data_IF_214765242204
#
_entry.id   IF_214765242204
#
_cell.length_a   1.000
_cell.length_b   1.000
_cell.length_c   1.000
_cell.angle_alpha   90.00
_cell.angle_beta   90.00
_cell.angle_gamma   90.00
#
_symmetry.space_group_name_H-M   'P 1'
#
loop_
_entity.id
_entity.type
_entity.pdbx_description
1 polymer ?
#
# COMPACT_ATOMS: atom_id res chain seq x y z
N UNK A 1 58.00 1.04 8.10
CA UNK A 1 56.88 0.80 7.41
C UNK A 1 56.10 2.58 6.28
N UNK A 2 56.52 1.82 4.81
CA UNK A 2 56.79 2.93 3.83
C UNK A 2 55.32 3.90 3.66
N UNK A 3 55.76 5.15 3.41
CA UNK A 3 54.93 6.40 3.38
C UNK A 3 54.20 6.12 1.86
N UNK A 4 55.16 5.61 0.86
CA UNK A 4 54.57 5.52 -0.06
C UNK A 4 53.18 4.54 -0.50
N UNK A 5 53.51 3.32 0.42
CA UNK A 5 52.65 2.53 0.68
C UNK A 5 51.19 2.79 1.17
N UNK A 6 51.12 3.67 1.92
CA UNK A 6 50.36 4.49 2.71
C UNK A 6 49.59 5.34 1.83
N UNK A 7 50.17 6.57 1.32
CA UNK A 7 49.37 7.24 -0.05
C UNK A 7 48.99 6.48 -0.84
N UNK A 8 48.89 5.31 -1.38
CA UNK A 8 48.26 4.37 -2.33
C UNK A 8 47.56 4.39 -2.12
N UNK A 9 47.57 3.46 -1.42
CA UNK A 9 46.09 2.53 -0.51
C UNK A 9 45.45 3.67 -0.16
N UNK A 10 45.49 4.65 0.33
CA UNK A 10 44.58 6.16 0.68
C UNK A 10 44.01 6.93 -1.02
N UNK A 11 44.99 6.73 -1.67
CA UNK A 11 44.05 6.77 -2.82
C UNK A 11 43.80 5.80 -3.65
N UNK A 12 43.38 4.87 -3.60
CA UNK A 12 42.87 3.22 -3.83
C UNK A 12 41.25 3.48 -3.52
N UNK A 13 41.49 3.45 -1.63
CA UNK A 13 40.02 4.05 -1.32
C UNK A 13 39.49 5.13 -1.58
N UNK A 14 40.12 6.03 -1.74
CA UNK A 14 38.89 7.14 -2.59
C UNK A 14 38.58 7.13 -3.65
N UNK A 15 39.33 6.14 -4.53
CA UNK A 15 38.89 5.81 -5.72
C UNK A 15 37.73 5.13 -6.07
N UNK A 16 37.90 4.02 -4.98
CA UNK A 16 36.80 2.90 -4.86
C UNK A 16 35.37 3.18 -4.41
N UNK A 17 35.94 4.37 -3.30
CA UNK A 17 34.74 5.00 -2.35
C UNK A 17 33.85 6.68 -3.46
N UNK A 18 34.60 7.17 -4.31
CA UNK A 18 33.86 7.62 -5.69
C UNK A 18 33.46 7.30 -6.63
N UNK A 19 33.90 5.55 -7.05
CA UNK A 19 32.96 4.76 -7.86
C UNK A 19 31.65 4.30 -7.03
N UNK A 20 32.15 3.92 -5.98
CA UNK A 20 31.06 4.00 -5.31
C UNK A 20 29.52 4.77 -5.28
N UNK A 21 30.28 6.04 -5.52
CA UNK A 21 29.21 7.09 -5.12
C UNK A 21 28.92 7.19 -5.81
N UNK A 22 29.53 7.01 -7.66
CA UNK A 22 29.11 6.94 -9.00
C UNK A 22 27.81 5.96 -9.32
N UNK A 23 28.10 4.90 -8.53
CA UNK A 23 27.38 3.89 -8.86
C UNK A 23 26.03 4.32 -8.32
N UNK A 24 25.82 4.49 -7.10
CA UNK A 24 24.35 5.09 -6.09
C UNK A 24 23.89 5.95 -7.30
N UNK A 25 24.77 6.93 -7.39
CA UNK A 25 24.17 8.00 -8.34
C UNK A 25 23.30 7.50 -9.64
N UNK A 26 24.01 6.77 -10.68
CA UNK A 26 23.93 6.13 -11.96
C UNK A 26 22.81 5.71 -11.50
N UNK A 27 22.51 4.67 -10.06
CA UNK A 27 21.20 4.11 -9.85
C UNK A 27 19.74 4.76 -9.25
N UNK A 28 20.46 5.50 -8.62
CA UNK A 28 19.21 6.89 -8.33
C UNK A 28 18.15 7.27 -10.11
N UNK A 29 19.18 7.40 -10.83
CA UNK A 29 19.01 8.41 -11.88
C UNK A 29 18.05 6.73 -13.00
N UNK A 30 18.74 5.97 -13.32
CA UNK A 30 18.65 5.10 -14.19
C UNK A 30 17.16 4.51 -13.47
N UNK A 31 17.43 3.96 -12.48
CA UNK A 31 16.31 3.20 -12.14
C UNK A 31 14.70 4.14 -11.41
N UNK A 32 14.70 5.01 -12.44
CA UNK A 32 13.35 5.89 -11.92
C UNK A 32 11.67 5.16 -13.16
N UNK A 33 10.97 4.97 -12.12
CA UNK A 33 9.50 4.11 -12.75
C UNK A 33 9.19 5.20 -13.46
N UNK A 34 9.00 4.75 -14.98
CA UNK A 34 8.25 6.00 -15.97
C UNK A 34 7.02 5.43 -16.20
N UNK A 35 6.82 3.98 -16.65
CA UNK A 35 6.02 2.98 -16.85
C UNK A 35 5.22 1.95 -15.49
N UNK A 36 4.50 2.61 -15.25
CA UNK A 36 3.90 1.45 -14.11
C UNK A 36 2.60 0.92 -14.65
N UNK A 37 2.39 -0.19 -14.89
CA UNK A 37 1.11 -1.30 -15.29
C UNK A 37 0.61 -1.58 -13.63
N UNK A 38 -0.82 -1.47 -13.92
CA UNK A 38 -1.33 -1.71 -12.61
C UNK A 38 -2.36 -3.54 -12.98
N UNK A 39 -2.61 -4.31 -12.21
CA UNK A 39 -3.22 -5.57 -11.96
C UNK A 39 -4.45 -5.69 -10.81
N UNK A 40 -5.37 -6.39 -10.93
CA UNK A 40 -5.86 -6.18 -9.93
C UNK A 40 -6.66 -5.20 -9.42
N UNK A 41 -7.02 -4.34 -9.91
CA UNK A 41 -8.11 -3.18 -9.96
C UNK A 41 -9.26 -3.68 -9.86
N UNK A 42 -10.08 -3.33 -8.67
CA UNK A 42 -11.72 -3.67 -8.92
C UNK A 42 -12.63 -2.11 -8.79
N UNK A 43 -12.53 -1.56 -7.82
CA UNK A 43 -13.74 -0.66 -7.12
C UNK A 43 -12.78 1.15 -7.69
N UNK A 44 -11.10 0.76 -7.31
CA UNK A 44 -10.29 1.80 -7.98
C UNK A 44 -10.20 2.09 -8.98
N UNK A 45 -9.51 3.26 -9.26
CA UNK A 45 -8.31 3.33 -10.75
C UNK A 45 -6.75 3.08 -10.45
N UNK A 46 -6.80 2.47 -11.67
CA UNK A 46 -5.02 2.13 -11.44
C UNK A 46 -3.98 3.95 -11.17
N UNK A 47 -4.89 4.62 -11.53
CA UNK A 47 -4.42 6.44 -11.04
C UNK A 47 -3.91 6.71 -9.89
N UNK A 48 -4.82 6.18 -9.02
CA UNK A 48 -4.85 6.19 -7.49
C UNK A 48 -4.11 5.17 -6.98
N UNK A 49 -3.66 4.06 -7.72
CA UNK A 49 -2.72 3.21 -7.34
C UNK A 49 -1.73 3.59 -7.51
N UNK A 50 -1.35 4.60 -8.66
CA UNK A 50 0.13 4.80 -9.21
C UNK A 50 0.64 6.55 -8.00
N UNK A 51 -0.58 7.04 -8.06
CA UNK A 51 -0.30 8.26 -7.44
C UNK A 51 -0.10 7.75 -5.75
N UNK A 52 -0.68 7.05 -5.29
CA UNK A 52 -0.11 7.01 -4.01
C UNK A 52 0.80 5.76 -3.39
N UNK A 53 1.30 5.16 -4.86
CA UNK A 53 2.64 4.21 -4.68
C UNK A 53 3.59 5.35 -5.00
N UNK A 54 3.49 6.27 -6.06
CA UNK A 54 4.56 7.42 -6.65
C UNK A 54 4.91 8.70 -5.65
N UNK A 55 4.02 8.66 -4.24
CA UNK A 55 4.14 9.60 -3.60
C UNK A 55 5.30 10.54 -3.35
N UNK A 56 6.26 10.36 -3.17
CA UNK A 56 7.64 10.81 -2.86
C UNK A 56 9.01 10.52 -4.00
N UNK A 57 10.59 11.40 -4.34
CA UNK A 57 11.16 10.85 -4.85
C UNK A 57 11.85 9.62 -4.37
N UNK A 58 11.70 9.05 -3.32
CA UNK A 58 12.43 7.45 -3.11
C UNK A 58 11.26 6.39 -4.06
N UNK A 59 9.57 6.75 -3.58
CA UNK A 59 8.93 5.86 -4.38
C UNK A 59 8.90 6.14 -5.62
N UNK A 60 9.80 6.72 -6.32
CA UNK A 60 10.14 6.67 -8.07
C UNK A 60 10.90 6.04 -8.57
N UNK A 61 11.83 5.27 -7.30
CA UNK A 61 12.91 4.83 -7.90
C UNK A 61 12.20 2.83 -8.12
N UNK A 62 12.78 2.37 -9.02
CA UNK A 62 11.95 1.07 -9.11
C UNK A 62 12.74 0.23 -8.41
N UNK A 63 14.04 -0.01 -7.94
CA UNK A 63 14.72 -1.14 -7.09
C UNK A 63 14.27 -0.58 -5.48
N UNK A 64 14.16 0.21 -5.23
CA UNK A 64 13.25 0.63 -4.12
C UNK A 64 12.25 0.05 -3.62
N UNK A 65 11.37 0.56 -4.60
CA UNK A 65 10.20 0.06 -5.02
C UNK A 65 9.89 -1.54 -5.05
N UNK A 66 10.68 -2.05 -5.73
CA UNK A 66 10.48 -3.99 -5.92
C UNK A 66 10.99 -4.14 -4.09
N UNK A 67 11.92 -3.62 -3.49
CA UNK A 67 12.88 -4.07 -2.60
C UNK A 67 11.72 -3.99 -1.26
N UNK A 68 10.99 -2.94 -0.69
CA UNK A 68 10.01 -2.57 -0.54
C UNK A 68 8.81 -3.24 -0.49
N UNK A 69 7.92 -3.30 -1.64
CA UNK A 69 6.69 -4.37 -1.65
C UNK A 69 6.55 -5.55 -2.60
N UNK A 70 7.77 -6.61 -2.31
CA UNK A 70 8.02 -7.47 -3.29
C UNK A 70 6.84 -8.05 -2.06
N UNK A 71 6.87 -8.27 -0.72
CA UNK A 71 6.36 -9.17 -0.23
C UNK A 71 4.76 -8.62 0.24
N UNK A 72 4.04 -8.36 -0.74
CA UNK A 72 2.66 -7.86 -0.28
C UNK A 72 2.08 -6.54 0.96
N UNK A 73 3.37 -6.04 1.03
CA UNK A 73 3.46 -4.44 2.23
C UNK A 73 2.47 -3.44 1.13
N UNK A 74 1.31 -2.73 2.17
CA UNK A 74 0.75 -1.81 1.77
C UNK A 74 1.34 -0.71 2.16
N UNK A 75 1.37 0.24 1.62
CA UNK A 75 1.76 1.61 1.73
C UNK A 75 0.74 2.59 2.42
N UNK A 76 0.65 3.47 3.47
CA UNK A 76 -0.12 4.17 4.24
C UNK A 76 -1.10 4.99 3.37
N UNK A 77 -1.22 5.47 2.09
CA UNK A 77 -1.75 6.46 1.28
C UNK A 77 -2.74 5.74 0.47
N UNK A 78 -2.44 3.91 0.47
CA UNK A 78 -3.76 3.07 -0.13
C UNK A 78 -4.35 2.54 1.20
N UNK A 79 -4.80 2.67 1.97
CA UNK A 79 -5.32 2.30 3.04
C UNK A 79 -6.70 1.09 2.52
N UNK A 80 -7.18 1.09 1.62
CA UNK A 80 -8.09 0.04 1.17
C UNK A 80 -7.46 -1.18 0.25
N UNK A 81 -6.43 -0.98 0.14
CA UNK A 81 -5.91 -2.49 -0.28
C UNK A 81 -5.27 -3.22 0.72
N UNK A 82 -5.75 -4.85 0.58
CA UNK A 82 -5.33 -5.85 1.37
C UNK A 82 -3.80 -6.19 1.19
N UNK A 83 -3.41 -6.05 0.19
CA UNK A 83 -1.57 -6.28 -0.24
C UNK A 83 -1.64 -5.50 -2.04
N UNK A 84 0.18 -5.01 -1.62
CA UNK A 84 0.58 -4.75 -2.96
C UNK A 84 1.61 -5.02 -3.53
N UNK A 85 1.99 -6.05 -4.55
CA UNK A 85 3.36 -6.34 -5.04
C UNK A 85 3.70 -5.56 -6.36
N UNK A 86 4.95 -5.74 -6.09
CA UNK A 86 5.75 -4.83 -7.00
C UNK A 86 6.91 -5.54 -7.56
N UNK A 87 6.68 -5.69 -8.38
CA UNK A 87 7.94 -6.68 -9.85
C UNK A 87 8.60 -5.46 -10.56
N UNK A 88 9.71 -5.35 -10.42
CA UNK A 88 10.42 -4.85 -12.01
C UNK A 88 10.56 -5.31 -12.95
N UNK A 89 9.91 -4.97 -14.32
CA UNK A 89 10.19 -5.53 -15.44
C UNK A 89 11.32 -5.24 -16.31
N UNK A 90 11.69 -3.77 -16.58
CA UNK A 90 13.12 -3.12 -16.68
C UNK A 90 13.18 -2.31 -15.46
N UNK A 91 14.51 -1.70 -15.82
CA UNK A 91 15.19 -0.49 -14.85
C UNK A 91 14.41 0.94 -14.97
N UNK A 92 13.36 1.11 -15.62
CA UNK A 92 11.98 2.45 -15.42
C UNK A 92 10.68 1.60 -15.87
N UNK A 93 10.29 0.36 -15.88
CA UNK A 93 8.91 -0.39 -15.82
C UNK A 93 9.13 -1.39 -14.70
N UNK A 94 7.93 -0.91 -13.71
CA UNK A 94 7.48 -1.74 -13.05
C UNK A 94 6.31 -2.51 -13.02
N UNK A 95 5.90 -3.50 -12.66
CA UNK A 95 3.99 -4.25 -12.75
C UNK A 95 3.53 -4.25 -11.21
N UNK A 96 2.42 -3.62 -10.96
CA UNK A 96 2.14 -3.50 -9.31
C UNK A 96 0.98 -4.20 -9.69
N UNK A 97 0.76 -5.34 -8.67
CA UNK A 97 0.08 -6.33 -8.89
C UNK A 97 -1.08 -5.86 -7.16
N UNK A 98 -2.51 -5.49 -6.95
CA UNK A 98 -3.02 -5.31 -6.07
C UNK A 98 -4.40 -6.11 -5.88
N UNK A 99 -4.59 -6.38 -4.30
CA UNK A 99 -5.43 -6.95 -3.87
C UNK A 99 -5.96 -5.87 -3.21
N UNK A 100 -7.54 -5.35 -3.23
CA UNK A 100 -8.39 -4.53 -2.93
C UNK A 100 -8.70 -5.65 -1.48
N UNK A 101 -9.30 -4.71 -0.42
CA UNK A 101 -9.94 -5.12 0.47
C UNK A 101 -11.78 -5.26 0.28
N UNK A 102 -11.93 -6.35 0.48
CA UNK A 102 -13.41 -6.59 -0.33
C UNK A 102 -14.50 -6.46 1.32
N UNK A 103 -15.60 -5.94 1.17
CA UNK A 103 -16.66 -6.17 2.72
C UNK A 103 -17.23 -6.82 2.82
N UNK A 104 -17.23 -7.23 4.61
CA UNK A 104 -17.92 -8.40 5.00
C UNK A 104 -19.58 -8.37 5.05
N UNK A 105 -19.78 -7.01 5.08
CA UNK A 105 -21.22 -6.55 5.03
C UNK A 105 -21.34 -5.02 5.31
N UNK A 106 -22.25 -5.08 6.14
CA UNK A 106 -22.37 -3.40 5.98
C UNK A 106 -23.41 -2.68 6.94
N UNK A 107 -23.98 -1.38 7.38
CA UNK A 107 -24.56 -0.98 8.47
C UNK A 107 -25.58 -0.04 7.18
N UNK A 108 -26.54 0.09 7.73
CA UNK A 108 -27.77 1.36 7.34
C UNK A 108 -28.26 2.22 8.35
N UNK A 109 -28.05 3.06 7.98
CA UNK A 109 -28.15 4.42 9.05
C UNK A 109 -28.53 5.56 7.75
N UNK A 110 -29.34 5.53 6.74
CA UNK A 110 -29.62 6.18 5.70
C UNK A 110 -28.51 6.25 4.57
N UNK A 111 -27.10 6.02 4.73
CA UNK A 111 -26.34 5.84 4.59
C UNK A 111 -25.54 4.32 4.41
N UNK A 112 -25.71 3.68 3.88
CA UNK A 112 -24.92 2.30 3.92
C UNK A 112 -23.24 2.14 3.53
N UNK A 113 -22.96 2.21 5.31
CA UNK A 113 -21.52 1.47 5.47
C UNK A 113 -20.78 0.78 5.39
N UNK A 114 -20.31 0.21 4.23
CA UNK A 114 -19.48 -0.58 3.59
C UNK A 114 -18.10 -1.22 4.86
N UNK A 115 -17.84 -1.79 5.35
CA UNK A 115 -16.44 -2.33 6.31
C UNK A 115 -16.19 -3.76 6.04
N UNK A 116 -14.54 -4.27 6.42
CA UNK A 116 -14.06 -5.38 6.23
C UNK A 116 -14.47 -6.27 7.43
N UNK A 117 -13.28 -7.45 7.76
CA UNK A 117 -13.47 -8.05 8.27
C UNK A 117 -12.63 -7.77 9.48
N UNK A 118 -12.26 -6.33 9.78
CA UNK A 118 -10.82 -6.28 10.87
C UNK A 118 -12.40 -4.78 10.83
N UNK A 119 -13.27 -4.66 10.87
CA UNK A 119 -13.98 -3.41 10.87
C UNK A 119 -13.88 -2.06 10.54
N UNK A 120 -12.80 -2.33 9.31
CA UNK A 120 -12.79 -0.50 9.12
C UNK A 120 -13.60 -0.61 7.89
N UNK A 121 -13.67 0.85 7.83
CA UNK A 121 -14.81 1.08 6.91
C UNK A 121 -14.18 1.45 5.78
N UNK A 122 -14.86 0.43 4.96
CA UNK A 122 -13.77 0.90 3.06
C UNK A 122 -15.07 1.83 2.28
N UNK A 123 -16.31 1.89 2.11
CA UNK A 123 -16.99 2.72 1.72
C UNK A 123 -18.30 3.53 2.24
N UNK A 124 -18.45 4.72 1.66
CA UNK A 124 -20.16 5.15 2.27
C UNK A 124 -20.85 5.30 1.34
N UNK A 125 -21.96 5.06 0.91
CA UNK A 125 -22.51 4.60 0.14
C UNK A 125 -24.42 5.55 -0.24
N UNK A 126 -24.74 5.66 -1.02
CA UNK A 126 -26.37 6.08 -0.89
C UNK A 126 -27.09 4.93 -1.59
N UNK A 127 -26.37 3.80 -2.26
CA UNK A 127 -26.87 2.48 -2.51
C UNK A 127 -26.54 1.28 -2.12
N UNK A 128 -27.42 0.70 -1.44
CA UNK A 128 -27.51 -0.99 -1.25
C UNK A 128 -27.00 -1.57 -2.24
N UNK A 129 -25.92 -2.53 -1.60
CA UNK A 129 -25.47 -3.50 -2.29
C UNK A 129 -25.63 -4.91 -2.18
N UNK A 130 -26.91 -5.94 -2.36
CA UNK A 130 -27.39 -6.91 -1.62
C UNK A 130 -26.60 -7.75 -1.69
N UNK A 131 -25.44 -8.23 -2.68
CA UNK A 131 -24.12 -8.88 -1.86
C UNK A 131 -23.75 -9.27 -0.89
N UNK A 132 -24.03 -7.81 -0.18
CA UNK A 132 -23.32 -8.41 1.38
C UNK A 132 -24.72 -8.03 2.66
N UNK A 133 -24.11 -8.88 3.66
CA UNK A 133 -25.39 -9.25 4.45
C UNK A 133 -25.54 -7.53 4.94
N UNK A 134 -26.77 -7.24 5.75
CA UNK A 134 -27.03 -5.91 6.48
C UNK A 134 -26.67 -6.35 7.70
N UNK A 135 -26.23 -5.65 8.65
CA UNK A 135 -26.20 -5.34 10.40
C UNK A 135 -27.31 -4.48 10.89
N UNK A 136 -28.15 -4.87 11.71
CA UNK A 136 -28.65 -3.95 12.14
C UNK A 136 -28.86 -3.96 13.72
N UNK A 137 -29.81 -2.81 14.69
CA UNK A 137 -30.19 -3.13 15.80
C UNK A 137 -27.94 -2.71 16.63
N UNK A 138 -27.44 -1.90 15.72
CA UNK A 138 -25.80 -1.57 16.10
C UNK A 138 -25.68 0.15 15.86
N UNK A 139 -25.89 0.61 16.98
CA UNK A 139 -25.79 2.18 17.29
C UNK A 139 -23.61 2.54 16.71
N UNK A 140 -23.48 3.07 15.54
CA UNK A 140 -22.35 3.55 15.85
C UNK A 140 -22.18 5.52 15.24
N UNK A 141 -21.49 6.06 16.05
CA UNK A 141 -21.33 7.22 15.75
C UNK A 141 -20.44 7.59 14.31
N UNK A 142 -20.14 9.31 14.12
CA UNK A 142 -19.80 9.25 12.48
C UNK A 142 -19.19 8.69 11.85
N UNK A 143 -18.67 7.78 10.98
CA UNK A 143 -18.30 6.74 10.33
C UNK A 143 -17.33 7.65 9.75
N UNK A 144 -15.87 7.29 9.86
CA UNK A 144 -14.42 7.62 8.68
C UNK A 144 -14.10 6.74 8.06
N UNK A 145 -14.19 7.01 6.65
CA UNK A 145 -13.43 6.21 5.61
C UNK A 145 -12.24 6.09 5.81
N UNK A 146 -12.00 4.89 6.05
CA UNK A 146 -10.62 3.84 6.15
C UNK A 146 -10.13 3.72 7.55
N UNK A 147 -10.68 3.76 8.44
CA UNK A 147 -11.08 4.19 10.06
C UNK A 147 -11.88 3.11 10.46
N UNK A 148 -11.11 2.50 11.66
CA UNK A 148 -12.08 1.29 12.69
C UNK A 148 -13.84 2.12 12.77
N UNK A 149 -14.31 0.99 12.63
CA UNK A 149 -16.05 1.59 12.77
C UNK A 149 -15.87 1.74 14.39
N UNK A 150 -16.63 3.13 14.47
CA UNK A 150 -16.91 3.86 15.97
C UNK A 150 -17.80 3.31 16.46
N UNK A 151 -17.65 2.35 17.23
CA UNK A 151 -18.50 1.55 17.99
C UNK A 151 -18.47 1.93 19.56
N UNK A 152 -19.97 1.94 20.15
CA UNK A 152 -20.11 2.34 21.87
C UNK A 152 -19.44 1.32 22.32
N UNK A 153 -19.41 0.16 21.69
CA UNK A 153 -19.03 -1.60 22.16
C UNK A 153 -18.33 -2.29 21.89
N UNK A 154 -16.91 -2.22 22.03
CA UNK A 154 -15.55 -3.65 21.30
C UNK A 154 -15.88 -4.77 21.13
N UNK A 155 -17.04 -5.11 22.20
CA UNK A 155 -17.60 -6.33 22.72
C UNK A 155 -18.59 -7.06 21.34
N UNK A 156 -19.47 -5.78 20.87
CA UNK A 156 -20.45 -5.43 20.23
C UNK A 156 -19.63 -6.08 18.65
N UNK A 157 -18.59 -5.20 18.20
CA UNK A 157 -17.76 -4.95 16.76
C UNK A 157 -17.21 -6.82 16.72
N UNK A 158 -16.67 -7.21 17.91
CA UNK A 158 -16.13 -8.38 17.92
C UNK A 158 -17.52 -9.69 17.37
N UNK A 159 -18.71 -9.17 18.09
CA UNK A 159 -19.37 -10.09 17.67
C UNK A 159 -20.36 -10.42 16.26
N UNK A 160 -20.39 -9.15 16.21
CA UNK A 160 -20.53 -8.83 14.50
C UNK A 160 -19.42 -9.29 13.51
N UNK A 161 -18.09 -9.34 13.40
CA UNK A 161 -16.91 -9.93 12.93
C UNK A 161 -16.54 -11.11 12.67
N UNK A 162 -17.19 -11.69 14.06
CA UNK A 162 -17.47 -12.92 13.99
C UNK A 162 -18.29 -13.92 13.77
N UNK A 163 -19.49 -13.21 13.51
CA UNK A 163 -20.79 -13.75 12.42
C UNK A 163 -20.73 -13.43 11.07
N UNK A 164 -19.93 -12.44 10.51
CA UNK A 164 -20.05 -12.12 9.17
C UNK A 164 -18.59 -12.85 8.72
N UNK A 165 -17.50 -13.54 9.47
CA UNK A 165 -16.78 -14.65 9.19
C UNK A 165 -17.34 -15.94 8.76
N UNK A 166 -18.14 -16.29 9.50
CA UNK A 166 -19.05 -17.55 9.06
C UNK A 166 -20.02 -17.73 7.94
N UNK A 167 -20.21 -16.75 7.69
CA UNK A 167 -21.05 -16.13 6.52
C UNK A 167 -20.61 -16.38 4.73
#
# INVERSE_FOLDING_TARGET
MNRRARRKRRLIRGGVLLLLLLAVLAAVFLFQAKTVTVYGVTRHTEEEIREGLLNNMLHKNTLYLQWKYRNGAVPDTLPFLKSLKVSMKSPMEIEVQVTEKEPVAYLDKGEYIYFDADGIVLELSDKEDSNYPVITGVEVDDPVLYQKLPMQSSAQLRTILSITQLL
#
